data_IF_736494036998
#
_entry.id   IF_736494036998
#
_cell.length_a   1.000
_cell.length_b   1.000
_cell.length_c   1.000
_cell.angle_alpha   90.00
_cell.angle_beta   90.00
_cell.angle_gamma   90.00
#
_symmetry.space_group_name_H-M   'P 1'
#
loop_
_entity.id
_entity.type
_entity.pdbx_description
1 polymer ?
#
# COMPACT_ATOMS: atom_id res chain seq x y z
N UNK A 1 -4.32 -10.96 -9.64
CA UNK A 1 -2.62 -10.97 -9.37
C UNK A 1 -2.27 -10.59 -7.92
N UNK A 2 -1.02 -10.58 -7.43
CA UNK A 2 -0.26 -10.43 -5.82
C UNK A 2 0.87 -9.83 -6.46
N UNK A 3 -0.09 -8.25 -6.68
CA UNK A 3 0.63 -6.94 -6.70
C UNK A 3 1.70 -6.61 -5.48
N UNK A 4 3.16 -6.66 -5.99
CA UNK A 4 4.28 -6.13 -4.87
C UNK A 4 3.97 -4.92 -3.87
N UNK A 5 3.64 -4.14 -4.83
CA UNK A 5 2.97 -2.40 -4.25
C UNK A 5 2.14 -2.54 -3.36
N UNK A 6 0.94 -3.45 -3.54
CA UNK A 6 -0.42 -3.50 -2.77
C UNK A 6 0.42 -4.00 -1.82
N UNK A 7 0.94 -5.27 -1.66
CA UNK A 7 1.58 -6.35 -0.35
C UNK A 7 2.55 -5.16 0.56
N UNK A 8 3.33 -4.85 -0.08
CA UNK A 8 4.00 -3.53 0.79
C UNK A 8 2.85 -2.10 1.68
N UNK A 9 2.36 -1.64 0.63
CA UNK A 9 1.01 -0.82 1.10
C UNK A 9 0.82 -1.60 2.00
N UNK A 10 0.33 -2.49 2.23
CA UNK A 10 -0.32 -3.65 3.36
C UNK A 10 0.69 -3.43 4.56
N UNK A 11 1.50 -4.30 4.25
CA UNK A 11 2.60 -4.53 5.36
C UNK A 11 3.04 -2.79 5.49
N UNK A 12 3.07 -1.81 5.30
CA UNK A 12 3.30 -0.70 5.72
C UNK A 12 1.79 0.08 6.93
N UNK A 13 0.96 -0.33 6.48
CA UNK A 13 -0.28 0.09 7.19
C UNK A 13 0.19 -1.08 8.61
N UNK A 14 -0.07 -2.09 9.01
CA UNK A 14 0.22 -3.00 9.51
C UNK A 14 1.72 -2.68 10.28
N UNK A 15 2.46 -2.53 10.10
CA UNK A 15 3.65 -1.77 10.96
C UNK A 15 3.21 -0.54 11.53
N UNK A 16 2.26 0.30 11.22
CA UNK A 16 2.16 1.88 11.63
C UNK A 16 0.70 1.87 12.16
N UNK A 17 -0.25 0.88 12.45
CA UNK A 17 -1.22 -0.04 13.26
C UNK A 17 -2.41 1.31 12.72
N UNK A 18 -2.08 1.08 11.16
CA UNK A 18 -3.47 1.27 10.08
C UNK A 18 -4.53 0.09 10.17
N UNK A 19 -5.56 -0.20 10.26
CA UNK A 19 -6.10 -1.11 9.91
C UNK A 19 -6.60 -1.60 8.48
N UNK A 20 -6.22 -2.71 8.31
CA UNK A 20 -6.23 -2.83 7.23
C UNK A 20 -6.82 -4.56 6.67
N UNK A 21 -7.74 -4.71 6.16
CA UNK A 21 -8.60 -5.13 5.89
C UNK A 21 -8.29 -6.23 3.98
N UNK A 22 -8.65 -7.64 4.22
CA UNK A 22 -8.67 -8.33 2.35
C UNK A 22 -9.82 -9.00 2.52
N UNK A 23 -11.07 -8.56 2.01
CA UNK A 23 -12.24 -8.87 1.76
C UNK A 23 -12.78 -8.41 -0.18
N UNK A 24 -13.69 -9.31 0.21
CA UNK A 24 -14.68 -8.87 -1.63
C UNK A 24 -15.37 -7.96 -1.04
N UNK A 25 -15.61 -7.02 -2.11
CA UNK A 25 -16.40 -5.87 -2.09
C UNK A 25 -17.10 -5.79 -3.41
N UNK A 26 -18.42 -4.84 -3.28
CA UNK A 26 -19.20 -4.78 -4.22
C UNK A 26 -18.51 -2.88 -4.79
N UNK A 27 -19.05 -2.59 -6.13
CA UNK A 27 -18.85 -1.38 -6.25
C UNK A 27 -19.63 -0.50 -5.88
N UNK A 28 -21.02 -0.75 -5.34
CA UNK A 28 -21.63 0.21 -4.29
C UNK A 28 -20.63 0.53 -2.95
N UNK A 29 -19.71 -0.43 -2.44
CA UNK A 29 -19.08 0.19 -1.14
C UNK A 29 -17.71 0.55 -1.36
N UNK A 30 -17.35 0.19 -3.13
CA UNK A 30 -15.71 1.09 -3.82
C UNK A 30 -16.46 2.95 -3.89
N UNK A 31 -17.91 2.92 -5.01
CA UNK A 31 -18.29 3.99 -4.91
C UNK A 31 -18.34 4.80 -3.75
N UNK A 32 -18.84 4.42 -2.28
CA UNK A 32 -19.87 5.04 -1.38
C UNK A 32 -18.16 4.95 -0.26
N UNK A 33 -17.12 5.24 -0.78
CA UNK A 33 -15.65 5.12 0.30
C UNK A 33 -15.29 6.37 0.12
N UNK A 34 -14.81 6.98 1.47
CA UNK A 34 -14.75 8.11 1.23
C UNK A 34 -13.43 8.21 0.60
N UNK A 35 -12.46 7.56 0.85
CA UNK A 35 -11.31 7.39 -0.73
C UNK A 35 -10.87 6.22 -1.21
N UNK A 36 -9.88 6.32 -2.10
CA UNK A 36 -9.88 5.03 -3.48
C UNK A 36 -8.53 5.56 -3.89
N UNK A 37 -7.55 4.72 -3.83
CA UNK A 37 -6.43 4.58 -4.83
C UNK A 37 -6.08 2.98 -5.67
N UNK A 38 -5.32 3.39 -6.42
CA UNK A 38 -4.58 2.26 -6.86
C UNK A 38 -2.93 2.11 -6.69
N UNK A 39 -3.20 1.06 -6.72
CA UNK A 39 -1.19 0.85 -6.06
C UNK A 39 -0.60 0.17 -7.97
N UNK A 40 0.42 0.81 -8.17
CA UNK A 40 1.47 0.15 -8.81
C UNK A 40 3.34 0.73 -8.36
N UNK A 41 3.91 -0.24 -9.42
CA UNK A 41 5.18 0.16 -9.26
C UNK A 41 5.46 1.94 -9.70
N UNK A 42 4.74 2.13 -10.60
CA UNK A 42 4.92 3.77 -10.97
C UNK A 42 3.61 3.89 -11.42
N UNK A 43 3.26 4.90 -10.31
CA UNK A 43 3.55 5.91 -9.29
C UNK A 43 3.30 5.09 -8.20
N UNK A 44 3.08 4.31 -7.52
CA UNK A 44 3.32 3.85 -6.19
C UNK A 44 1.48 3.76 -5.98
N UNK A 45 0.93 4.67 -5.56
CA UNK A 45 -0.42 5.05 -5.18
C UNK A 45 -1.02 6.20 -6.01
N UNK A 46 -1.96 5.82 -6.99
CA UNK A 46 -2.55 7.05 -7.70
C UNK A 46 -4.23 7.17 -7.05
N UNK A 47 -4.72 8.44 -6.70
CA UNK A 47 -5.60 8.85 -6.50
C UNK A 47 -7.16 8.87 -7.09
N UNK A 48 -7.88 7.99 -7.09
CA UNK A 48 -8.74 7.74 -7.68
C UNK A 48 -10.11 9.00 -7.43
N UNK A 49 -10.08 9.87 -8.15
CA UNK A 49 -10.79 11.24 -8.67
C UNK A 49 -12.35 10.82 -8.54
N UNK A 50 -12.79 9.82 -9.28
CA UNK A 50 -14.30 9.55 -9.85
C UNK A 50 -13.94 8.38 -10.07
N UNK A 51 -15.50 7.31 -9.62
CA UNK A 51 -16.05 6.32 -10.06
C UNK A 51 -17.12 6.35 -10.62
N UNK A 52 -17.33 5.71 -11.84
CA UNK A 52 -18.91 5.17 -12.16
C UNK A 52 -19.63 6.95 -12.48
N UNK A 53 -18.98 8.08 -12.31
CA UNK A 53 -19.51 9.21 -12.56
C UNK A 53 -19.40 9.61 -11.19
N UNK A 54 -18.99 8.93 -9.85
CA UNK A 54 -19.62 9.55 -8.89
C UNK A 54 -18.29 9.69 -8.05
N UNK A 55 -18.06 11.32 -7.78
CA UNK A 55 -16.93 11.79 -7.34
C UNK A 55 -16.49 10.78 -5.62
N UNK A 56 -15.23 10.39 -5.69
CA UNK A 56 -14.82 9.82 -4.64
C UNK A 56 -14.88 10.92 -3.57
N UNK A 57 -15.45 10.75 -2.49
CA UNK A 57 -15.23 11.54 -1.09
C UNK A 57 -15.10 12.86 -1.49
N UNK A 58 -14.17 13.79 -1.12
CA UNK A 58 -13.97 15.44 -1.62
C UNK A 58 -13.40 15.52 -2.90
N UNK A 59 -13.27 14.41 -3.82
CA UNK A 59 -12.48 14.38 -5.31
C UNK A 59 -10.65 15.01 -4.74
N UNK A 60 -10.24 15.43 -3.89
CA UNK A 60 -8.87 15.28 -3.52
C UNK A 60 -8.65 14.32 -3.17
N UNK A 61 -7.04 14.16 -2.80
CA UNK A 61 -6.30 13.37 -1.86
C UNK A 61 -7.14 13.02 -0.50
N UNK A 62 -7.17 12.10 0.00
CA UNK A 62 -7.78 11.39 1.56
C UNK A 62 -6.80 11.62 2.38
N UNK A 63 -7.28 11.72 3.42
CA UNK A 63 -5.56 11.40 4.64
C UNK A 63 -5.29 10.22 4.87
N UNK A 64 -5.79 9.35 4.61
CA UNK A 64 -4.94 7.82 4.75
C UNK A 64 -4.52 7.87 3.87
N UNK A 65 -4.95 7.93 2.07
CA UNK A 65 -4.31 7.79 1.35
C UNK A 65 -2.88 8.65 1.10
N UNK A 66 -2.84 10.01 1.78
CA UNK A 66 -1.28 10.93 1.79
C UNK A 66 -0.75 10.66 3.31
N UNK A 67 -1.05 9.88 4.03
CA UNK A 67 -0.17 9.01 5.16
C UNK A 67 0.41 7.83 4.77
N UNK A 68 -0.33 7.38 4.23
CA UNK A 68 0.20 5.92 3.54
C UNK A 68 0.92 6.39 2.54
N UNK A 69 1.25 6.81 1.82
CA UNK A 69 2.13 7.72 0.76
C UNK A 69 3.41 8.22 1.20
N UNK A 70 3.14 8.82 2.68
CA UNK A 70 4.22 9.61 3.43
C UNK A 70 5.56 8.20 4.05
N UNK A 71 4.37 7.18 4.64
CA UNK A 71 4.96 6.47 5.27
C UNK A 71 5.79 4.92 4.22
N UNK A 72 5.25 4.40 3.01
CA UNK A 72 5.63 4.11 1.58
C UNK A 72 6.97 4.59 1.54
N UNK A 73 6.79 6.47 1.30
CA UNK A 73 8.27 7.15 0.93
C UNK A 73 9.43 6.50 1.90
N UNK A 74 8.60 6.29 3.50
CA UNK A 74 10.04 6.41 4.14
C UNK A 74 10.38 4.74 4.31
N UNK A 75 9.38 3.74 4.08
CA UNK A 75 9.65 2.56 4.11
C UNK A 75 10.76 2.05 2.88
N UNK A 76 11.00 3.04 1.63
CA UNK A 76 11.24 2.65 0.45
C UNK A 76 13.12 3.58 0.72
N UNK A 77 12.83 4.88 1.48
CA UNK A 77 13.89 5.60 1.95
C UNK A 77 14.61 4.64 2.73
N UNK A 78 14.39 3.66 3.65
CA UNK A 78 14.83 2.54 4.69
C UNK A 78 15.15 1.12 3.87
N UNK A 79 15.16 0.81 3.16
CA UNK A 79 15.34 -0.38 2.12
C UNK A 79 16.22 0.06 1.14
N UNK A 80 16.60 1.53 0.54
CA UNK A 80 17.54 1.84 -0.37
C UNK A 80 19.32 1.96 0.67
N UNK A 81 18.54 2.47 2.01
CA UNK A 81 19.69 2.12 2.89
C UNK A 81 20.41 0.97 3.46
N UNK A 82 19.87 -0.07 3.00
CA UNK A 82 20.12 -1.19 3.24
C UNK A 82 21.65 -1.82 2.75
N UNK A 83 22.82 -2.60 3.06
CA UNK A 83 23.37 -2.72 2.72
C UNK A 83 23.41 -4.46 2.24
N UNK A 84 23.80 -4.96 0.72
CA UNK A 84 24.19 -5.93 0.44
C UNK A 84 23.69 -6.94 1.73
N UNK A 85 24.90 -6.97 2.59
CA UNK A 85 25.08 -8.29 3.64
C UNK A 85 24.11 -8.05 4.70
N UNK A 86 23.01 -7.19 4.87
CA UNK A 86 21.59 -6.96 5.77
C UNK A 86 20.68 -7.79 4.78
N UNK A 87 20.94 -7.19 3.40
CA UNK A 87 19.58 -8.16 2.70
C UNK A 87 19.84 -9.24 2.49
N UNK A 88 21.71 -9.82 2.49
CA UNK A 88 21.87 -11.63 2.41
C UNK A 88 21.06 -12.19 3.98
N UNK A 89 21.58 -11.77 4.53
CA UNK A 89 21.06 -12.24 6.32
C UNK A 89 19.24 -12.40 6.22
N UNK A 90 18.67 -11.49 6.09
CA UNK A 90 17.49 -11.19 6.03
C UNK A 90 17.26 -12.71 4.96
N UNK A 91 17.52 -12.73 3.82
CA UNK A 91 17.17 -13.92 2.69
C UNK A 91 17.69 -15.07 3.31
N UNK A 92 18.56 -15.21 4.59
CA UNK A 92 18.68 -16.52 5.05
C UNK A 92 17.50 -17.02 5.93
N UNK A 93 17.27 -15.59 6.94
CA UNK A 93 16.46 -16.23 7.39
C UNK A 93 15.13 -16.64 7.33
N UNK A 94 14.59 -16.02 6.37
CA UNK A 94 13.49 -16.09 5.55
C UNK A 94 13.10 -17.49 4.84
N UNK A 95 14.41 -17.70 4.13
CA UNK A 95 14.69 -19.30 3.82
C UNK A 95 14.71 -20.70 5.21
N UNK A 96 14.96 -20.18 6.50
CA UNK A 96 14.76 -21.18 6.93
C UNK A 96 13.63 -21.51 7.83
N UNK A 97 12.74 -20.29 7.42
CA UNK A 97 11.73 -20.82 8.15
C UNK A 97 10.29 -21.14 6.66
N UNK A 98 10.99 -21.99 5.85
CA UNK A 98 10.26 -22.81 4.43
C UNK A 98 10.78 -24.29 4.30
N UNK A 99 11.37 -24.59 5.60
CA UNK A 99 11.96 -26.45 5.99
C UNK A 99 10.05 -26.41 7.02
#
# INVERSE_FOLDING_TARGET
MHGITRRKSRDVCRANGIPVRQLDFTLTEACGADEAFCTGTFPSQIHVREMDGRNSGSGKRGLIAERLQQLYLEMVVKDIERTRAEIQQDLRVARSFKL
#
